data_IF_800272609258
#
_entry.id   IF_800272609258
#
_cell.length_a   1.000
_cell.length_b   1.000
_cell.length_c   1.000
_cell.angle_alpha   90.00
_cell.angle_beta   90.00
_cell.angle_gamma   90.00
#
_symmetry.space_group_name_H-M   'P 1'
#
loop_
_entity.id
_entity.type
_entity.pdbx_description
1 polymer ?
#
# COMPACT_ATOMS: atom_id res chain seq x y z
N UNK A 1 2.34 2.65 11.15
CA UNK A 1 2.45 2.35 9.62
C UNK A 1 2.51 1.22 9.40
N UNK A 2 2.79 0.09 9.68
CA UNK A 2 2.56 -1.20 9.44
C UNK A 2 1.33 -1.84 9.42
N UNK A 3 0.48 -1.59 10.29
CA UNK A 3 -0.88 -2.53 10.09
C UNK A 3 -2.13 -1.01 8.79
N UNK A 4 -1.45 -0.30 8.22
CA UNK A 4 -1.91 0.26 7.19
C UNK A 4 -1.36 -0.38 5.62
N UNK A 5 0.02 -0.53 5.71
CA UNK A 5 0.32 -1.39 4.69
C UNK A 5 -0.25 -3.14 4.80
N UNK A 6 -0.50 -3.35 5.80
CA UNK A 6 -0.76 -4.62 5.50
C UNK A 6 -2.18 -4.71 4.74
N UNK A 7 -2.63 -4.01 5.25
CA UNK A 7 -4.66 -3.91 4.93
C UNK A 7 -4.77 -2.98 3.76
N UNK A 8 -3.90 -2.68 3.45
CA UNK A 8 -3.78 -1.83 1.54
C UNK A 8 -3.04 -3.10 0.69
N UNK A 9 -2.34 -3.92 1.17
CA UNK A 9 -1.79 -4.80 0.90
C UNK A 9 -2.81 -6.11 0.12
N UNK A 10 -3.65 -6.78 1.75
CA UNK A 10 -4.69 -7.11 1.58
C UNK A 10 -5.70 -6.65 -0.07
N UNK A 11 -5.64 -5.53 0.75
CA UNK A 11 -7.09 -4.85 0.16
C UNK A 11 -6.59 -4.88 -1.52
N UNK A 12 -5.01 -4.40 -1.97
CA UNK A 12 -4.90 -5.19 -3.66
C UNK A 12 -4.97 -6.61 -3.79
N UNK A 13 -4.51 -7.27 -3.51
CA UNK A 13 -4.55 -8.60 -3.72
C UNK A 13 -6.04 -8.61 -4.13
N UNK A 14 -7.06 -8.77 -3.06
CA UNK A 14 -8.75 -8.99 -3.23
C UNK A 14 -9.40 -8.11 -4.64
N UNK A 15 -9.22 -6.86 -4.80
CA UNK A 15 -9.33 -6.36 -5.79
C UNK A 15 -8.54 -6.46 -7.01
N UNK A 16 -7.66 -6.88 -7.18
CA UNK A 16 -7.15 -7.18 -8.30
C UNK A 16 -7.57 -8.78 -8.97
N UNK A 17 -7.81 -9.85 -7.66
CA UNK A 17 -8.63 -11.09 -8.00
C UNK A 17 -10.32 -10.86 -8.51
N UNK A 18 -10.96 -10.38 -7.59
CA UNK A 18 -12.43 -9.89 -8.04
C UNK A 18 -12.46 -9.38 -9.65
N UNK A 19 -11.36 -7.80 -9.63
CA UNK A 19 -11.31 -7.36 -10.86
C UNK A 19 -11.10 -8.16 -12.25
N UNK A 20 -9.87 -9.26 -11.71
CA UNK A 20 -9.98 -10.20 -13.41
C UNK A 20 -10.99 -11.07 -13.52
N UNK A 21 -11.72 -11.46 -12.54
CA UNK A 21 -13.17 -12.35 -12.31
C UNK A 21 -14.40 -11.47 -13.02
N UNK A 22 -14.37 -9.95 -13.06
CA UNK A 22 -15.31 -9.08 -13.13
C UNK A 22 -15.06 -8.69 -14.73
N UNK A 23 -14.46 -8.61 -15.28
CA UNK A 23 -14.06 -8.62 -16.24
C UNK A 23 -14.89 -9.39 -17.51
N UNK A 24 -14.55 -10.87 -17.03
CA UNK A 24 -15.66 -12.04 -17.65
C UNK A 24 -17.16 -11.28 -17.33
N UNK A 25 -18.01 -10.93 -16.23
CA UNK A 25 -18.98 -10.46 -16.04
C UNK A 25 -19.03 -9.28 -16.21
N UNK A 26 -18.62 -8.03 -16.12
CA UNK A 26 -19.61 -6.56 -15.67
C UNK A 26 -18.33 -5.69 -15.94
N UNK A 27 -17.66 -5.71 -16.79
CA UNK A 27 -16.75 -4.70 -17.53
C UNK A 27 -16.46 -3.36 -16.74
N UNK A 28 -17.62 -2.69 -16.40
CA UNK A 28 -17.63 -1.53 -15.61
C UNK A 28 -17.23 -1.64 -14.32
N UNK A 29 -17.82 -2.62 -13.46
CA UNK A 29 -17.16 -3.13 -12.01
C UNK A 29 -16.04 -3.07 -12.06
N UNK A 30 -15.33 -4.17 -13.21
CA UNK A 30 -13.76 -4.85 -13.20
C UNK A 30 -12.87 -2.94 -13.18
N UNK A 31 -13.60 -2.26 -14.52
CA UNK A 31 -12.63 -0.92 -14.35
C UNK A 31 -12.51 -0.27 -12.69
N UNK A 32 -13.88 -0.04 -12.00
CA UNK A 32 -14.10 0.47 -10.69
C UNK A 32 -12.91 -0.47 -9.59
N UNK A 33 -12.67 -1.71 -9.70
CA UNK A 33 -12.03 -2.69 -9.25
C UNK A 33 -10.91 -2.33 -9.61
N UNK A 34 -10.06 -2.36 -10.57
CA UNK A 34 -8.96 -1.68 -10.72
C UNK A 34 -8.37 -0.56 -10.72
N UNK A 35 -9.31 0.52 -10.66
CA UNK A 35 -9.25 1.92 -10.39
C UNK A 35 -9.08 1.84 -8.72
N UNK A 36 -9.40 0.66 -7.45
CA UNK A 36 -9.17 0.70 -6.36
C UNK A 36 -8.09 -0.12 -6.44
N UNK A 37 -7.40 -1.08 -6.77
CA UNK A 37 -6.42 -1.84 -6.71
C UNK A 37 -5.28 -0.82 -7.08
N UNK A 38 -5.22 -0.11 -7.98
CA UNK A 38 -4.46 1.13 -8.45
C UNK A 38 -3.90 2.28 -7.21
N UNK A 39 -5.47 2.34 -6.19
CA UNK A 39 -4.96 3.63 -5.43
C UNK A 39 -4.10 3.02 -4.17
N UNK A 40 -4.93 1.21 -4.04
CA UNK A 40 -4.30 0.61 -2.92
C UNK A 40 -2.66 0.43 -2.61
N UNK A 41 -2.09 0.20 -4.47
CA UNK A 41 -0.81 -0.13 -4.52
C UNK A 41 -0.13 1.96 -4.50
N UNK A 42 -0.73 2.90 -4.59
CA UNK A 42 -0.29 4.27 -4.26
C UNK A 42 -0.19 4.37 -2.59
N UNK A 43 -1.49 3.75 -2.32
CA UNK A 43 -1.19 4.11 -0.73
C UNK A 43 0.33 3.11 -0.38
N UNK A 44 0.24 1.88 -0.91
CA UNK A 44 1.53 1.26 -0.15
C UNK A 44 2.61 1.76 -0.17
N UNK A 45 2.72 2.22 -1.54
CA UNK A 45 4.28 3.35 -1.89
C UNK A 45 4.04 4.08 -1.24
N UNK A 46 3.69 5.04 -0.50
CA UNK A 46 3.52 6.08 0.53
C UNK A 46 3.85 5.37 1.76
N UNK A 47 2.54 4.36 2.09
CA UNK A 47 3.17 3.59 3.16
C UNK A 47 4.88 3.01 3.27
N UNK A 48 5.62 2.46 2.71
CA UNK A 48 6.56 2.11 2.35
C UNK A 48 7.77 3.44 2.47
N UNK A 49 7.72 4.51 1.79
CA UNK A 49 8.13 5.62 1.85
C UNK A 49 8.45 6.03 3.29
N UNK A 50 7.23 6.38 3.51
CA UNK A 50 6.84 6.54 5.11
C UNK A 50 7.85 5.50 6.21
N UNK A 51 7.71 4.56 5.98
CA UNK A 51 8.50 3.73 7.19
C UNK A 51 9.77 3.64 7.07
N UNK A 52 10.00 3.88 5.66
CA UNK A 52 11.84 4.38 5.61
C UNK A 52 12.34 5.48 6.06
N UNK A 53 11.55 6.81 6.05
CA UNK A 53 11.88 7.96 6.40
C UNK A 53 11.96 7.97 7.99
N UNK A 54 10.96 7.36 8.81
CA UNK A 54 10.71 7.30 10.03
C UNK A 54 11.82 6.72 10.96
N UNK A 55 12.13 4.95 10.12
CA UNK A 55 12.97 4.30 10.64
C UNK A 55 14.73 5.56 10.41
N UNK A 56 15.07 6.21 9.39
CA UNK A 56 16.06 6.96 9.47
C UNK A 56 16.11 7.88 10.18
N UNK A 57 14.84 8.64 10.50
CA UNK A 57 14.42 9.57 12.06
C UNK A 57 14.72 9.45 13.30
N UNK A 58 14.44 7.77 13.68
CA UNK A 58 14.98 7.28 14.87
C UNK A 58 16.64 6.71 14.99
N UNK A 59 16.94 6.94 13.92
CA UNK A 59 18.49 6.44 13.51
C UNK A 59 19.33 7.66 14.23
N UNK A 60 18.72 8.63 13.32
CA UNK A 60 19.49 10.04 13.73
C UNK A 60 18.69 10.81 14.98
N UNK A 61 18.43 10.61 15.47
CA UNK A 61 17.77 10.71 16.74
C UNK A 61 18.47 10.11 17.96
N UNK A 62 18.81 9.04 18.08
CA UNK A 62 19.48 8.02 18.67
C UNK A 62 21.01 7.87 18.53
N UNK A 63 21.79 8.95 18.05
CA UNK A 63 22.61 9.12 17.47
C UNK A 63 23.86 9.53 19.09
N UNK A 64 24.03 8.61 19.87
CA UNK A 64 24.70 8.34 20.79
C UNK A 64 26.65 8.85 20.82
N UNK A 65 26.79 9.34 19.41
CA UNK A 65 28.39 9.54 19.35
C UNK A 65 28.41 10.69 19.81
N UNK A 66 28.12 11.86 20.18
CA UNK A 66 28.41 12.85 21.16
C UNK A 66 28.47 13.17 22.48
N UNK A 67 29.08 11.67 23.01
CA UNK A 67 29.57 11.63 24.37
C UNK A 67 31.02 11.05 24.39
#
# INVERSE_FOLDING_TARGET
>A
MEKVKYISMLSAVFTQIAGIIFLFINITIAVGLFLAYFISLLILVVAFIKIRLDEKKEDDKNDYRDY
#
